data_IF_929871069115
#
_entry.id   IF_929871069115
#
_cell.length_a   1.000
_cell.length_b   1.000
_cell.length_c   1.000
_cell.angle_alpha   90.00
_cell.angle_beta   90.00
_cell.angle_gamma   90.00
#
_symmetry.space_group_name_H-M   'P 1'
#
loop_
_entity.id
_entity.type
_entity.pdbx_description
1 polymer ?
#
# COMPACT_ATOMS: atom_id res chain seq x y z
N UNK A 1 24.74 18.83 2.40
CA UNK A 1 23.50 18.33 1.75
C UNK A 1 22.40 16.82 2.67
N UNK A 2 21.44 17.13 3.07
CA UNK A 2 20.70 16.16 3.27
C UNK A 2 19.39 15.46 2.35
N UNK A 3 20.03 14.05 2.41
CA UNK A 3 18.85 13.40 1.09
C UNK A 3 17.80 13.17 2.07
N UNK A 4 16.47 13.05 2.01
CA UNK A 4 15.24 12.97 2.86
C UNK A 4 14.39 11.59 1.54
N UNK A 5 14.02 11.21 2.19
CA UNK A 5 13.00 9.59 1.16
C UNK A 5 11.48 10.45 1.26
N UNK A 6 10.84 11.03 0.43
CA UNK A 6 9.66 11.89 0.55
C UNK A 6 8.81 11.03 0.21
N UNK A 7 8.19 9.84 -0.79
CA UNK A 7 7.06 9.54 -0.92
C UNK A 7 7.41 8.23 -1.89
N UNK A 8 6.68 7.11 -2.07
CA UNK A 8 6.52 6.35 -3.04
C UNK A 8 4.98 7.06 -4.03
N UNK A 9 5.10 6.97 -5.54
CA UNK A 9 4.27 6.98 -6.06
C UNK A 9 3.83 5.65 -6.87
N UNK A 10 1.97 5.85 -6.91
CA UNK A 10 1.28 4.79 -7.18
C UNK A 10 0.87 5.24 -8.30
N UNK A 11 1.05 4.34 -9.62
CA UNK A 11 -0.01 4.35 -10.69
C UNK A 11 -1.59 4.06 -10.50
N UNK A 12 -2.31 4.65 -10.94
CA UNK A 12 -4.06 4.25 -10.01
C UNK A 12 -4.88 5.02 -11.47
N UNK A 13 -6.13 3.81 -11.73
CA UNK A 13 -6.62 4.37 -12.27
C UNK A 13 -7.82 5.56 -11.80
N UNK A 14 -8.27 5.16 -10.78
CA UNK A 14 -8.60 6.02 -9.70
C UNK A 14 -8.13 6.02 -8.60
N UNK A 15 -7.31 7.57 -8.71
CA UNK A 15 -6.55 7.72 -7.70
C UNK A 15 -6.91 7.93 -6.23
N UNK A 16 -8.60 8.64 -6.60
CA UNK A 16 -9.15 8.75 -5.31
C UNK A 16 -9.85 7.75 -4.95
N UNK A 17 -10.50 7.13 -5.07
CA UNK A 17 -10.93 5.80 -4.62
C UNK A 17 -9.79 5.01 -4.29
N UNK A 18 -8.60 5.16 -4.61
CA UNK A 18 -7.57 3.91 -4.67
C UNK A 18 -6.38 4.54 -2.96
N UNK A 19 -6.32 6.19 -3.12
CA UNK A 19 -6.34 6.77 -2.26
C UNK A 19 -6.61 6.78 -0.84
N UNK A 20 -7.56 6.78 -0.60
CA UNK A 20 -8.78 6.58 0.37
C UNK A 20 -8.62 5.23 0.91
N UNK A 21 -8.53 4.16 0.46
CA UNK A 21 -8.75 2.77 0.57
C UNK A 21 -7.40 2.88 0.88
N UNK A 22 -6.25 3.03 0.72
CA UNK A 22 -4.69 3.20 1.18
C UNK A 22 -4.66 4.32 2.76
N UNK A 23 -6.03 5.27 2.73
CA UNK A 23 -5.62 5.85 4.34
C UNK A 23 -6.09 5.56 5.32
N UNK A 24 -7.49 4.69 5.32
CA UNK A 24 -8.34 3.91 5.70
C UNK A 24 -7.52 2.31 5.96
N UNK A 25 -6.48 1.69 5.18
CA UNK A 25 -5.60 0.57 5.57
C UNK A 25 -4.87 1.23 6.29
N UNK A 26 -4.38 2.41 6.32
CA UNK A 26 -2.92 2.41 7.24
C UNK A 26 -3.20 3.12 8.23
N UNK A 27 -4.45 3.99 8.64
CA UNK A 27 -4.53 4.98 9.12
C UNK A 27 -3.95 5.86 8.84
N UNK A 28 -3.75 6.55 8.06
CA UNK A 28 -2.76 7.82 7.23
C UNK A 28 -3.94 9.06 7.31
N UNK A 29 -3.43 10.01 6.92
CA UNK A 29 -3.93 11.52 7.39
C UNK A 29 -3.97 11.81 5.45
N UNK A 30 -5.19 12.41 5.01
CA UNK A 30 -4.91 13.03 3.16
C UNK A 30 -4.47 14.40 3.57
N UNK A 31 -3.72 14.61 2.58
CA UNK A 31 -2.55 15.46 2.32
C UNK A 31 -3.28 16.60 1.13
N UNK A 32 -3.41 15.68 0.03
CA UNK A 32 -3.79 16.63 -1.47
C UNK A 32 -5.43 15.55 -1.94
N UNK A 33 -6.22 15.98 -1.93
CA UNK A 33 -7.72 14.74 -2.43
C UNK A 33 -7.80 15.17 -3.97
N UNK A 34 -7.34 15.98 -4.68
CA UNK A 34 -7.50 16.20 -6.26
C UNK A 34 -7.74 14.86 -7.13
N UNK A 35 -8.43 14.92 -8.07
CA UNK A 35 -8.55 13.91 -8.96
C UNK A 35 -8.05 13.27 -9.85
N UNK A 36 -6.37 14.12 -9.72
CA UNK A 36 -5.38 14.88 -10.94
C UNK A 36 -3.57 13.82 -9.91
N UNK A 37 -3.94 14.03 -8.67
CA UNK A 37 -2.96 13.49 -7.60
C UNK A 37 -4.13 13.47 -6.17
N UNK A 38 -3.73 12.22 -5.20
CA UNK A 38 -4.29 12.19 -4.13
C UNK A 38 -2.91 11.56 -3.01
N UNK A 39 -2.94 12.41 -2.00
CA UNK A 39 -1.37 12.34 -1.14
C UNK A 39 -1.93 11.76 0.06
N UNK A 40 -1.64 10.99 0.88
CA UNK A 40 -1.43 10.88 2.34
C UNK A 40 0.19 10.10 2.87
N UNK A 41 -0.01 10.51 4.31
CA UNK A 41 0.85 10.20 4.64
C UNK A 41 0.49 9.58 6.23
N UNK A 42 1.95 9.32 7.08
CA UNK A 42 1.72 8.57 8.39
C UNK A 42 0.59 10.22 9.50
N UNK A 43 1.51 11.39 9.36
CA UNK A 43 0.86 12.40 9.97
C UNK A 43 1.58 13.73 8.75
N UNK A 44 1.02 14.90 9.26
CA UNK A 44 0.71 15.99 8.36
C UNK A 44 2.38 16.16 7.63
N UNK A 45 2.70 16.32 8.96
CA UNK A 45 4.24 16.53 8.09
C UNK A 45 5.88 15.54 8.69
N UNK A 46 5.07 14.25 8.43
CA UNK A 46 5.98 12.93 8.63
C UNK A 46 5.96 12.29 7.00
N UNK A 47 7.34 11.90 7.16
CA UNK A 47 7.85 11.39 5.57
C UNK A 47 8.77 9.80 5.79
N UNK A 48 8.05 9.05 4.81
CA UNK A 48 7.81 8.68 3.09
C UNK A 48 6.31 8.77 3.43
N UNK A 49 5.27 9.43 2.32
CA UNK A 49 4.01 9.25 1.86
C UNK A 49 3.78 8.25 1.07
N UNK A 50 2.79 8.06 0.71
CA UNK A 50 2.41 7.63 -0.68
C UNK A 50 1.53 8.42 -1.24
N UNK A 51 0.97 8.54 -2.86
CA UNK A 51 1.32 9.62 -3.92
C UNK A 51 -0.03 8.60 -4.99
N UNK A 52 -1.01 8.80 -4.97
CA UNK A 52 -1.60 8.07 -6.11
C UNK A 52 -1.67 8.86 -7.40
N UNK A 53 -1.57 8.79 -8.95
CA UNK A 53 -1.59 9.60 -9.82
C UNK A 53 -2.20 8.72 -10.55
N UNK A 54 -3.28 9.23 -11.94
CA UNK A 54 -4.07 9.00 -12.62
C UNK A 54 -3.15 8.13 -14.04
N UNK A 55 -3.40 6.91 -14.36
CA UNK A 55 -2.75 6.22 -15.49
C UNK A 55 -4.38 5.61 -16.55
N UNK A 56 -4.36 5.85 -17.54
CA UNK A 56 -5.59 5.38 -18.38
C UNK A 56 -5.40 3.85 -18.52
N UNK A 57 -3.92 3.12 -18.40
CA UNK A 57 -4.01 1.77 -18.39
C UNK A 57 -4.20 1.24 -16.61
N UNK A 58 -4.82 -0.11 -16.98
CA UNK A 58 -5.05 -1.17 -15.75
C UNK A 58 -3.58 -1.90 -16.00
N UNK A 59 -3.31 -2.24 -14.17
CA UNK A 59 -1.78 -3.16 -14.34
C UNK A 59 -2.16 -4.66 -14.75
N UNK A 60 -1.23 -5.32 -15.75
CA UNK A 60 -0.99 -5.97 -16.66
C UNK A 60 -0.29 -6.78 -16.00
N UNK A 61 1.00 -6.77 -15.54
CA UNK A 61 1.90 -7.24 -14.98
C UNK A 61 2.34 -7.50 -13.52
N UNK A 62 3.14 -7.97 -12.79
CA UNK A 62 3.44 -8.22 -11.42
C UNK A 62 3.99 -6.41 -11.05
N UNK A 63 4.02 -6.00 -9.98
CA UNK A 63 4.46 -4.64 -9.53
C UNK A 63 5.39 -5.31 -9.73
N UNK A 64 7.07 -3.89 -9.60
CA UNK A 64 8.59 -3.77 -9.81
C UNK A 64 8.88 -3.24 -8.89
N UNK A 65 8.43 -3.01 -7.58
CA UNK A 65 8.23 -2.73 -6.21
C UNK A 65 7.17 -3.02 -5.47
N UNK A 66 7.44 -3.43 -3.99
CA UNK A 66 6.57 -4.17 -3.44
C UNK A 66 6.58 -3.24 -1.91
N UNK A 67 5.43 -3.00 -1.30
CA UNK A 67 5.09 -2.25 -0.19
C UNK A 67 5.18 -3.49 1.09
N UNK A 68 5.85 -3.00 1.92
CA UNK A 68 6.17 -4.21 3.01
C UNK A 68 5.30 -3.49 4.15
N UNK A 69 4.68 -3.87 4.98
CA UNK A 69 4.09 -3.26 6.13
C UNK A 69 4.00 -4.63 7.33
N UNK A 70 4.45 -4.03 8.62
CA UNK A 70 4.17 -4.85 9.36
C UNK A 70 3.61 -4.46 10.65
N UNK A 71 2.36 -5.46 10.83
CA UNK A 71 1.59 -5.38 12.52
C UNK A 71 2.14 -5.81 13.67
N UNK A 72 1.45 -5.65 14.34
CA UNK A 72 1.26 -6.06 15.93
C UNK A 72 1.10 -7.87 15.73
N UNK A 73 -0.21 -8.06 14.99
CA UNK A 73 -0.65 -9.40 14.43
C UNK A 73 -0.61 -9.49 13.37
N UNK A 74 -0.18 -10.05 12.73
CA UNK A 74 -0.05 -10.39 11.09
C UNK A 74 -1.56 -11.02 10.85
N UNK A 75 -2.20 -12.17 11.57
CA UNK A 75 -3.29 -12.39 11.38
C UNK A 75 -4.78 -11.58 11.44
N UNK A 76 -4.88 -10.79 12.17
CA UNK A 76 -5.89 -10.11 12.36
C UNK A 76 -5.62 -9.11 11.82
N UNK A 77 -4.55 -8.75 11.07
CA UNK A 77 -4.33 -7.25 10.31
C UNK A 77 -4.83 -7.57 8.76
N UNK A 78 -4.25 -8.96 8.27
CA UNK A 78 -5.13 -9.69 7.04
C UNK A 78 -6.18 -9.66 7.33
N UNK A 79 -6.97 -10.12 8.33
CA UNK A 79 -8.90 -10.40 8.32
C UNK A 79 -8.94 -8.94 8.18
N UNK A 80 -8.52 -7.64 8.59
CA UNK A 80 -9.13 -6.26 8.46
C UNK A 80 -8.93 -6.12 7.08
N UNK A 81 -7.30 -5.91 6.58
CA UNK A 81 -7.45 -6.00 4.93
C UNK A 81 -8.32 -5.99 4.18
N UNK A 82 -8.79 -7.39 4.48
CA UNK A 82 -9.46 -8.56 3.43
C UNK A 82 -11.18 -7.76 3.67
N UNK A 83 -11.63 -7.37 4.92
CA UNK A 83 -12.76 -6.60 5.03
C UNK A 83 -12.92 -5.76 4.80
N UNK A 84 -11.96 -4.59 4.19
CA UNK A 84 -11.71 -3.28 3.85
C UNK A 84 -11.71 -3.57 2.17
N UNK A 85 -11.64 -4.99 1.79
CA UNK A 85 -11.37 -5.17 0.13
C UNK A 85 -10.31 -5.28 -0.27
N UNK A 86 -8.82 -5.55 0.74
CA UNK A 86 -7.86 -6.17 -0.31
C UNK A 86 -7.96 -7.85 0.01
N UNK A 87 -7.57 -8.52 -1.43
CA UNK A 87 -7.60 -9.64 -1.95
C UNK A 87 -6.21 -10.68 -1.49
N UNK A 88 -6.60 -12.01 -1.36
CA UNK A 88 -5.57 -12.76 -1.70
C UNK A 88 -4.77 -12.95 -2.69
N UNK A 89 -3.45 -13.19 -2.81
CA UNK A 89 -2.63 -13.18 -4.17
C UNK A 89 -1.51 -14.13 -4.08
N UNK A 90 -1.19 -14.91 -4.98
CA UNK A 90 -0.11 -15.62 -5.43
C UNK A 90 0.65 -15.28 -6.64
N UNK A 91 1.86 -14.52 -6.20
CA UNK A 91 2.76 -14.04 -7.03
C UNK A 91 4.03 -14.91 -7.04
N UNK A 92 4.08 -16.51 -6.90
CA UNK A 92 4.63 -17.25 -6.83
C UNK A 92 5.91 -17.27 -5.91
N UNK A 93 5.61 -16.51 -4.80
CA UNK A 93 6.34 -16.64 -3.60
C UNK A 93 6.67 -17.61 -2.85
N UNK A 94 5.54 -18.74 -3.16
CA UNK A 94 5.59 -20.29 -2.43
C UNK A 94 5.39 -20.11 -0.73
N UNK A 95 5.89 -20.80 0.45
CA UNK A 95 5.78 -20.21 1.38
C UNK A 95 6.53 -19.53 2.31
N UNK A 96 6.10 -18.59 2.27
CA UNK A 96 7.06 -17.18 3.13
C UNK A 96 5.97 -16.56 4.35
N UNK A 97 6.72 -16.30 5.06
CA UNK A 97 7.07 -15.84 6.72
C UNK A 97 5.75 -14.63 6.40
N UNK A 98 5.49 -14.32 5.20
CA UNK A 98 4.58 -12.74 5.12
C UNK A 98 3.15 -13.67 4.06
N UNK A 99 2.43 -12.71 4.01
CA UNK A 99 0.59 -12.96 3.46
C UNK A 99 1.15 -11.56 2.18
N UNK A 100 1.29 -12.11 1.01
CA UNK A 100 0.64 -11.38 -0.14
C UNK A 100 -0.76 -10.90 -0.24
N UNK A 101 -1.13 -9.50 -0.43
CA UNK A 101 -2.36 -9.24 -0.49
C UNK A 101 -2.25 -8.15 -2.10
N UNK A 102 -3.71 -8.16 -2.42
CA UNK A 102 -3.75 -7.06 -3.51
C UNK A 102 -4.77 -5.54 -3.04
N UNK A 103 -4.66 -4.46 -3.03
CA UNK A 103 -5.36 -3.86 -3.19
C UNK A 103 -6.91 -3.63 -4.00
N UNK A 104 -8.03 -3.15 -4.29
CA UNK A 104 -8.79 -2.80 -4.77
C UNK A 104 -8.40 -2.38 -6.87
N UNK A 105 -7.04 -2.08 -6.97
CA UNK A 105 -6.43 -1.86 -8.00
C UNK A 105 -5.38 -2.90 -8.43
N UNK A 106 -5.52 -4.09 -7.80
CA UNK A 106 -4.59 -4.82 -7.75
C UNK A 106 -2.92 -4.95 -7.93
N UNK A 107 -2.45 -3.72 -6.94
CA UNK A 107 -1.24 -4.04 -6.31
C UNK A 107 -0.90 -4.65 -5.68
N UNK A 108 0.41 -5.46 -5.65
CA UNK A 108 0.68 -6.51 -4.24
C UNK A 108 1.63 -5.59 -3.54
N UNK A 109 0.75 -5.95 -2.21
CA UNK A 109 1.89 -5.68 -0.33
C UNK A 109 2.03 -6.70 -0.26
N UNK A 110 2.78 -6.31 1.01
CA UNK A 110 3.56 -7.38 1.87
C UNK A 110 2.55 -7.39 3.78
N UNK A 111 2.09 -8.16 4.37
CA UNK A 111 1.65 -8.10 5.65
C UNK A 111 2.74 -8.84 6.04
N UNK A 112 3.81 -8.51 6.64
CA UNK A 112 5.35 -9.00 7.27
C UNK A 112 4.67 -9.77 8.80
N UNK A 113 5.26 -11.31 8.96
CA UNK A 113 5.34 -11.77 10.27
C UNK A 113 6.28 -10.92 11.39
N UNK A 114 6.25 -11.71 12.08
CA UNK A 114 7.29 -10.98 13.65
C UNK A 114 8.38 -10.78 12.83
N UNK A 115 9.56 -9.92 13.27
CA UNK A 115 10.83 -10.09 13.26
C UNK A 115 11.28 -11.34 13.78
N UNK A 116 11.69 -12.04 13.28
CA UNK A 116 12.85 -13.30 13.99
C UNK A 116 13.80 -12.11 14.92
N UNK A 117 14.05 -12.78 15.62
CA UNK A 117 15.46 -12.38 16.51
C UNK A 117 16.36 -12.85 15.62
N UNK A 118 17.39 -11.39 15.41
CA UNK A 118 18.71 -11.73 15.24
C UNK A 118 19.40 -13.04 15.90
#
# INVERSE_FOLDING_TARGET
>A
MALEWEQVVVDSADPVALGRWWAAALGWVVINDASDEYEIRPERDRLPGLIFVPVPERKTVKNRLHMDFRPDDQHAEVTRLLSLGARHTDIGQGEQPWVTLVDPEGNEFCVLGARRPS
#
